data_IF_731628199878
#
_entry.id   IF_731628199878
#
_cell.length_a   1.000
_cell.length_b   1.000
_cell.length_c   1.000
_cell.angle_alpha   90.00
_cell.angle_beta   90.00
_cell.angle_gamma   90.00
#
_symmetry.space_group_name_H-M   'P 1'
#
loop_
_entity.id
_entity.type
_entity.pdbx_description
1 polymer ?
#
# COMPACT_ATOMS: atom_id res chain seq x y z
N UNK A 1 -13.26 -15.63 -3.11
CA UNK A 1 -13.42 -14.91 -3.99
C UNK A 1 -11.84 -14.06 -3.80
N UNK A 2 -10.82 -13.98 -5.17
CA UNK A 2 -9.76 -13.69 -4.82
C UNK A 2 -10.26 -11.86 -5.01
N UNK A 3 -10.34 -10.84 -4.09
CA UNK A 3 -10.54 -9.47 -4.86
C UNK A 3 -9.76 -8.66 -5.19
N UNK A 4 -9.64 -8.67 -6.62
CA UNK A 4 -8.66 -8.11 -7.16
C UNK A 4 -8.92 -6.56 -7.66
N UNK A 5 -8.00 -5.67 -7.17
CA UNK A 5 -8.49 -4.42 -7.64
C UNK A 5 -9.34 -3.94 -8.95
N UNK A 6 -9.02 -4.92 -9.65
CA UNK A 6 -9.74 -4.57 -10.94
C UNK A 6 -11.39 -5.35 -10.33
N UNK A 7 -11.29 -5.81 -10.40
CA UNK A 7 -12.89 -6.50 -9.75
C UNK A 7 -13.83 -5.82 -8.88
N UNK A 8 -12.86 -4.96 -8.06
CA UNK A 8 -13.69 -4.02 -6.61
C UNK A 8 -13.67 -2.80 -8.04
N UNK A 9 -12.74 -2.33 -8.72
CA UNK A 9 -13.35 -1.29 -9.89
C UNK A 9 -14.42 -1.56 -10.40
N UNK A 10 -14.60 -2.58 -10.99
CA UNK A 10 -15.78 -3.04 -12.10
C UNK A 10 -16.96 -3.05 -11.04
N UNK A 11 -17.28 -3.28 -9.98
CA UNK A 11 -18.08 -3.72 -8.92
C UNK A 11 -18.57 -2.12 -8.60
N UNK A 12 -17.61 -1.27 -8.36
CA UNK A 12 -17.62 -0.10 -7.94
C UNK A 12 -18.58 0.70 -9.26
N UNK A 13 -18.20 0.83 -10.56
CA UNK A 13 -18.76 1.20 -11.82
C UNK A 13 -19.83 0.82 -11.82
N UNK A 14 -20.12 -0.36 -11.38
CA UNK A 14 -21.59 -1.11 -11.95
C UNK A 14 -22.34 -0.66 -10.73
N UNK A 15 -22.27 -0.80 -9.59
CA UNK A 15 -23.14 -0.52 -8.60
C UNK A 15 -22.74 0.64 -7.71
N UNK A 16 -22.84 1.56 -7.81
CA UNK A 16 -22.38 2.95 -6.93
C UNK A 16 -22.87 2.82 -5.61
N UNK A 17 -24.02 2.09 -5.10
CA UNK A 17 -24.61 1.79 -3.77
C UNK A 17 -24.18 0.93 -2.90
N UNK A 18 -23.10 0.33 -3.86
CA UNK A 18 -22.23 -1.02 -3.00
C UNK A 18 -21.20 -0.99 -1.97
N UNK A 19 -21.53 -1.34 -0.78
CA UNK A 19 -20.22 -1.20 0.13
C UNK A 19 -19.65 -2.15 0.15
N UNK A 20 -18.32 -1.83 -0.20
CA UNK A 20 -17.22 -3.09 0.06
C UNK A 20 -17.00 -3.22 1.80
N UNK A 21 -17.40 -4.47 1.98
CA UNK A 21 -16.70 -4.88 3.96
C UNK A 21 -15.87 -4.97 4.35
N UNK A 22 -14.54 -5.52 3.32
CA UNK A 22 -13.81 -6.27 3.32
C UNK A 22 -12.00 -5.36 2.69
N UNK A 23 -12.28 -4.17 2.47
CA UNK A 23 -11.13 -3.52 1.74
C UNK A 23 -9.66 -3.45 2.96
N UNK A 24 -10.51 -3.65 4.38
CA UNK A 24 -9.36 -3.67 5.68
C UNK A 24 -8.20 -4.43 5.16
N UNK A 25 -9.17 -6.04 4.94
CA UNK A 25 -8.24 -7.19 4.62
C UNK A 25 -7.31 -6.98 3.99
N UNK A 26 -7.21 -6.61 2.82
CA UNK A 26 -6.22 -5.72 1.61
C UNK A 26 -5.19 -5.55 2.30
N UNK A 27 -5.20 -4.82 3.20
CA UNK A 27 -4.21 -4.16 4.04
C UNK A 27 -3.43 -5.29 4.87
N UNK A 28 -2.37 -5.79 3.79
CA UNK A 28 -1.54 -7.09 4.18
C UNK A 28 -0.22 -6.75 3.82
N UNK A 29 0.86 -7.84 4.01
CA UNK A 29 1.97 -7.99 3.38
C UNK A 29 2.51 -8.20 1.94
N UNK A 30 1.42 -8.99 1.56
CA UNK A 30 1.76 -9.51 0.00
C UNK A 30 0.82 -8.63 -0.54
N UNK A 31 0.19 -7.87 -0.41
CA UNK A 31 -0.61 -6.58 -1.13
C UNK A 31 0.37 -5.87 -1.29
N UNK A 32 1.04 -5.26 -0.48
CA UNK A 32 1.88 -4.10 0.11
C UNK A 32 3.29 -4.05 -1.19
N UNK A 33 4.05 -5.67 -0.58
CA UNK A 33 4.70 -5.87 -1.76
C UNK A 33 4.62 -5.92 -3.02
N UNK A 34 3.57 -6.34 -3.51
CA UNK A 34 3.15 -6.55 -4.98
C UNK A 34 2.68 -5.06 -5.36
N UNK A 35 2.31 -3.95 -4.42
CA UNK A 35 2.15 -2.77 -4.88
C UNK A 35 3.52 -2.07 -4.94
N UNK A 36 4.44 -2.93 -4.58
CA UNK A 36 6.07 -1.57 -4.54
C UNK A 36 6.19 -1.95 -6.06
N UNK A 37 6.22 -3.25 -6.81
CA UNK A 37 6.45 -2.90 -8.16
C UNK A 37 6.11 -2.16 -8.83
N UNK A 38 5.15 -1.35 -8.73
CA UNK A 38 4.30 -0.42 -9.36
C UNK A 38 5.05 1.01 -9.48
N UNK A 39 5.72 1.40 -8.37
CA UNK A 39 6.45 2.75 -7.69
C UNK A 39 7.13 2.70 -8.63
N UNK A 40 7.53 4.29 -8.73
CA UNK A 40 8.32 4.78 -9.57
C UNK A 40 9.66 4.47 -9.15
N UNK A 41 11.01 3.56 -9.18
CA UNK A 41 12.03 3.57 -8.74
C UNK A 41 12.81 4.33 -8.63
N UNK A 42 12.60 5.59 -9.64
CA UNK A 42 13.98 6.70 -10.26
C UNK A 42 13.05 7.97 -9.37
N UNK A 43 11.83 8.15 -8.54
CA UNK A 43 11.18 8.75 -7.95
C UNK A 43 12.81 9.78 -6.91
N UNK A 44 12.53 10.70 -6.86
CA UNK A 44 13.46 11.22 -6.15
C UNK A 44 12.87 11.05 -4.67
N UNK A 45 13.73 10.86 -3.92
CA UNK A 45 13.67 10.59 -2.25
C UNK A 45 12.84 11.76 -1.35
N UNK A 46 11.66 11.57 -0.65
CA UNK A 46 11.19 12.24 0.17
C UNK A 46 11.84 12.92 1.36
N UNK A 47 10.79 13.96 2.53
CA UNK A 47 12.04 14.32 3.11
C UNK A 47 13.06 13.83 4.22
N UNK A 48 12.70 12.42 4.20
CA UNK A 48 13.02 11.42 5.16
C UNK A 48 14.21 11.13 4.27
N UNK A 49 14.61 11.61 3.10
CA UNK A 49 15.47 11.05 2.56
C UNK A 49 15.95 9.20 2.13
N UNK A 50 14.77 8.93 2.51
CA UNK A 50 14.96 7.47 2.68
C UNK A 50 14.61 7.41 1.05
N UNK A 51 15.83 6.74 0.07
CA UNK A 51 15.50 5.89 -1.34
C UNK A 51 15.28 4.65 -1.07
N UNK A 52 14.36 4.33 -2.33
CA UNK A 52 14.00 2.97 -2.66
C UNK A 52 14.67 1.91 -2.59
N UNK A 53 16.27 2.03 -2.71
CA UNK A 53 16.70 1.15 -2.58
C UNK A 53 17.33 0.83 -0.92
N UNK A 54 17.64 1.92 0.16
CA UNK A 54 17.17 1.79 1.02
C UNK A 54 16.01 0.81 2.10
N UNK A 55 15.34 1.13 1.43
CA UNK A 55 13.99 1.33 1.95
C UNK A 55 14.07 -0.63 1.53
N UNK A 56 14.35 -0.89 0.37
CA UNK A 56 14.28 -2.34 -0.22
C UNK A 56 15.32 -3.16 0.44
N UNK A 57 16.82 -2.80 1.21
CA UNK A 57 17.47 -3.43 2.09
C UNK A 57 16.82 -4.29 3.08
N UNK A 58 15.69 -3.43 3.78
CA UNK A 58 15.47 -4.24 4.88
C UNK A 58 14.11 -4.14 4.39
N UNK A 59 13.53 -4.71 3.48
CA UNK A 59 12.14 -5.10 2.42
C UNK A 59 11.17 -5.57 3.04
N UNK A 60 11.22 -7.02 4.14
CA UNK A 60 10.25 -7.62 4.71
C UNK A 60 10.28 -7.05 6.43
N UNK A 61 11.37 -6.47 7.11
CA UNK A 61 10.96 -5.31 8.80
C UNK A 61 10.81 -4.39 7.72
N UNK A 62 10.36 -3.62 6.95
CA UNK A 62 10.08 -2.42 6.71
C UNK A 62 8.43 -2.42 6.26
N UNK A 63 8.28 -3.57 5.66
CA UNK A 63 6.73 -3.90 4.68
C UNK A 63 6.14 -4.52 5.90
N UNK A 64 6.32 -5.30 6.92
CA UNK A 64 5.41 -5.48 8.50
C UNK A 64 5.58 -4.35 9.58
N UNK A 65 6.12 -3.53 10.01
CA UNK A 65 6.22 -2.30 9.99
C UNK A 65 5.51 -1.62 10.11
N UNK A 66 4.86 -0.98 8.44
CA UNK A 66 4.17 -0.56 7.89
C UNK A 66 2.50 -0.98 8.04
N UNK A 67 2.81 -2.30 7.68
CA UNK A 67 1.32 -3.12 7.74
C UNK A 67 0.87 -2.91 9.37
N UNK A 68 2.10 -2.92 10.36
CA UNK A 68 1.22 -2.77 11.16
C UNK A 68 0.81 -1.44 11.93
N UNK A 69 1.80 -0.32 11.55
CA UNK A 69 1.63 0.81 11.72
C UNK A 69 0.22 1.52 11.14
N UNK A 70 0.07 0.58 10.10
CA UNK A 70 -1.39 1.12 8.98
C UNK A 70 -2.71 0.33 9.76
N UNK A 71 -2.39 -0.71 10.60
CA UNK A 71 -3.36 -1.52 11.17
C UNK A 71 -3.70 -0.88 12.48
N UNK A 72 -3.33 -0.40 13.12
CA UNK A 72 -2.93 0.57 14.57
C UNK A 72 -3.57 2.04 14.22
N UNK A 73 -3.66 2.60 12.52
CA UNK A 73 -3.86 3.63 12.41
C UNK A 73 -2.68 4.99 13.21
N UNK A 74 -1.32 4.48 13.16
CA UNK A 74 -0.65 4.96 13.88
C UNK A 74 -0.08 5.85 12.53
N UNK A 75 0.00 5.01 11.28
CA UNK A 75 0.97 5.78 10.36
C UNK A 75 0.29 7.31 9.57
N UNK A 76 1.64 7.93 9.54
CA UNK A 76 1.66 9.33 9.13
C UNK A 76 2.54 9.03 7.51
N UNK A 77 1.77 9.96 6.64
CA UNK A 77 2.71 9.77 5.64
C UNK A 77 3.39 11.38 5.49
N UNK A 78 4.72 11.14 5.55
CA UNK A 78 5.94 12.00 5.82
C UNK A 78 5.09 13.13 4.52
N UNK A 79 5.39 14.31 4.64
CA UNK A 79 5.64 15.69 3.37
C UNK A 79 6.75 14.78 2.03
N UNK A 80 6.00 15.31 0.48
CA UNK A 80 6.79 14.55 -0.41
C UNK A 80 6.68 16.05 -1.06
N UNK A 81 8.48 15.86 -1.20
CA UNK A 81 9.18 17.49 -1.75
C UNK A 81 8.94 17.54 -3.58
#
# INVERSE_FOLDING_TARGET
MQTSLQGIAKKAKLNKKYRFRDLYRLLNEENLLDSLKYLNNKAASGVDKVSMKEFEANLLTNIQGLVKSLKEKRYRAKLVR
#
